data_IF_049774401834
#
_entry.id   IF_049774401834
#
_cell.length_a   1.000
_cell.length_b   1.000
_cell.length_c   1.000
_cell.angle_alpha   90.00
_cell.angle_beta   90.00
_cell.angle_gamma   90.00
#
_symmetry.space_group_name_H-M   'P 1'
#
loop_
_entity.id
_entity.type
_entity.pdbx_description
1 polymer ?
#
# COMPACT_ATOMS: atom_id res chain seq x y z
N UNK A 1 -16.36 -2.94 -5.21
CA UNK A 1 -14.71 -2.53 -4.83
C UNK A 1 -13.89 -2.58 -6.03
N UNK A 2 -13.59 -1.35 -5.49
CA UNK A 2 -11.91 -1.28 -6.68
C UNK A 2 -11.08 -1.94 -6.13
N UNK A 3 -10.11 -2.78 -7.03
CA UNK A 3 -8.87 -3.63 -6.88
C UNK A 3 -7.93 -2.79 -8.12
N UNK A 4 -6.69 -2.52 -7.08
CA UNK A 4 -5.56 -2.15 -8.16
C UNK A 4 -4.43 -2.74 -7.73
N UNK A 5 -3.56 -2.89 -8.70
CA UNK A 5 -2.31 -3.61 -8.50
C UNK A 5 -1.35 -2.87 -9.66
N UNK A 6 -0.39 -2.45 -8.27
CA UNK A 6 0.97 -1.34 -9.10
C UNK A 6 2.38 -1.51 -8.62
N UNK A 7 3.14 -1.61 -9.09
CA UNK A 7 4.38 -2.21 -9.26
C UNK A 7 5.62 -0.96 -8.63
N UNK A 8 5.85 -0.48 -7.42
CA UNK A 8 6.79 0.35 -7.35
C UNK A 8 7.96 -0.10 -8.19
N UNK A 9 8.63 1.02 -8.70
CA UNK A 9 9.97 1.15 -9.07
C UNK A 9 10.66 1.93 -8.78
N UNK A 10 11.49 1.88 -8.10
CA UNK A 10 12.87 2.67 -7.12
C UNK A 10 14.12 2.26 -7.76
N UNK A 11 14.62 3.81 -8.53
CA UNK A 11 16.48 3.29 -9.11
C UNK A 11 16.31 2.34 -9.62
N UNK A 12 15.32 1.97 -11.00
CA UNK A 12 15.34 1.27 -11.79
C UNK A 12 15.20 -0.73 -11.22
N UNK A 13 14.81 -0.37 -10.43
CA UNK A 13 14.58 -1.76 -9.35
C UNK A 13 12.79 -2.25 -8.83
N UNK A 14 12.31 -3.04 -9.29
CA UNK A 14 10.77 -3.49 -9.01
C UNK A 14 10.81 -4.00 -7.42
N UNK A 15 10.53 -3.15 -6.90
CA UNK A 15 10.35 -3.02 -5.24
C UNK A 15 9.89 -3.22 -4.47
N UNK A 16 8.38 -3.37 -4.76
CA UNK A 16 7.23 -3.17 -4.46
C UNK A 16 5.91 -3.08 -5.10
N UNK A 17 5.33 -4.40 -4.59
CA UNK A 17 3.82 -4.94 -5.26
C UNK A 17 3.26 -4.42 -4.43
N UNK A 18 2.12 -3.49 -4.95
CA UNK A 18 1.29 -2.77 -3.87
C UNK A 18 -0.14 -3.56 -4.42
N UNK A 19 -1.04 -3.37 -3.58
CA UNK A 19 -2.60 -4.33 -4.22
C UNK A 19 -3.19 -4.33 -3.03
N UNK A 20 -4.17 -2.78 -4.27
CA UNK A 20 -5.34 -1.65 -3.41
C UNK A 20 -6.80 -2.59 -3.46
N UNK A 21 -7.50 -2.05 -2.55
CA UNK A 21 -9.05 -2.71 -2.45
C UNK A 21 -9.36 -1.44 -1.64
N UNK A 22 -10.46 -0.66 -2.70
CA UNK A 22 -11.22 0.30 -1.98
C UNK A 22 -12.38 0.71 -1.94
N UNK A 23 -13.30 0.89 -1.78
CA UNK A 23 -14.38 1.14 -1.06
C UNK A 23 -15.04 2.31 -3.05
N UNK A 24 -15.96 1.68 -3.66
CA UNK A 24 -16.20 2.15 -4.73
C UNK A 24 -17.67 3.15 -4.40
N UNK A 25 -18.44 3.01 -3.32
CA UNK A 25 -19.44 4.00 -2.78
C UNK A 25 -19.29 5.21 -2.54
N UNK A 26 -17.15 5.28 -1.69
CA UNK A 26 -16.95 6.77 -1.41
C UNK A 26 -16.30 7.30 -2.82
N UNK A 27 -15.58 6.12 -3.64
CA UNK A 27 -14.92 7.26 -4.81
C UNK A 27 -15.33 6.67 -6.11
N UNK A 28 -16.61 7.25 -6.70
CA UNK A 28 -17.21 6.90 -7.63
C UNK A 28 -16.40 6.69 -8.92
N UNK A 29 -15.93 7.66 -9.09
CA UNK A 29 -15.58 8.27 -10.19
C UNK A 29 -14.26 8.05 -10.38
N UNK A 30 -12.81 6.94 -9.26
CA UNK A 30 -11.53 6.75 -9.55
C UNK A 30 -11.37 5.77 -10.94
N UNK A 31 -10.67 6.55 -11.41
CA UNK A 31 -10.19 6.20 -12.75
C UNK A 31 -8.74 5.76 -12.41
N UNK A 32 -7.82 4.88 -13.67
CA UNK A 32 -6.42 4.69 -13.59
C UNK A 32 -5.91 5.74 -13.89
N UNK A 33 -6.04 7.18 -14.00
CA UNK A 33 -5.27 8.24 -14.47
C UNK A 33 -5.61 8.73 -12.89
N UNK A 34 -6.35 9.34 -11.84
CA UNK A 34 -6.47 9.38 -10.81
C UNK A 34 -5.38 8.59 -9.96
N UNK A 35 -5.30 7.14 -9.98
CA UNK A 35 -5.63 6.18 -9.15
C UNK A 35 -3.26 6.16 -9.33
N UNK A 36 -3.18 6.46 -11.13
CA UNK A 36 -1.85 6.74 -11.15
C UNK A 36 -1.43 8.21 -10.14
N UNK A 37 -1.96 8.89 -9.78
CA UNK A 37 -1.23 10.31 -9.28
C UNK A 37 -1.77 9.89 -7.60
N UNK A 38 -2.38 10.99 -6.93
CA UNK A 38 -2.33 10.28 -5.11
C UNK A 38 -3.85 9.80 -5.05
N UNK A 39 -4.04 8.92 -4.42
CA UNK A 39 -5.23 8.44 -4.22
C UNK A 39 -5.79 9.57 -2.92
N UNK A 40 -5.44 9.98 -2.24
CA UNK A 40 -5.52 10.87 -0.74
C UNK A 40 -5.46 11.50 -1.39
N UNK A 41 -4.69 12.83 -2.29
CA UNK A 41 -5.12 14.08 -2.43
C UNK A 41 -6.33 14.29 -3.35
N UNK A 42 -6.94 12.90 -3.81
CA UNK A 42 -8.13 13.35 -4.42
C UNK A 42 -9.29 12.85 -3.58
N UNK A 43 -8.90 11.90 -2.45
CA UNK A 43 -9.62 11.61 -1.65
C UNK A 43 -10.40 13.14 -0.91
N UNK A 44 -8.95 13.65 -0.50
CA UNK A 44 -9.17 14.86 0.39
C UNK A 44 -9.50 16.16 0.08
N UNK A 45 -8.73 16.47 -1.05
CA UNK A 45 -9.33 17.73 -2.19
C UNK A 45 -10.63 17.34 -2.44
N UNK A 46 -10.68 16.86 -3.69
CA UNK A 46 -11.76 16.45 -4.45
C UNK A 46 -12.97 16.29 -3.65
N UNK A 47 -12.84 15.36 -3.12
CA UNK A 47 -14.18 14.14 -2.44
C UNK A 47 -14.10 14.83 -0.74
N UNK A 48 -13.66 15.57 -0.05
CA UNK A 48 -13.33 16.24 1.23
C UNK A 48 -13.88 15.41 2.09
N UNK A 49 -13.05 14.08 1.54
CA UNK A 49 -13.16 13.34 2.97
C UNK A 49 -11.91 12.93 3.74
N UNK A 50 -11.53 12.61 4.84
CA UNK A 50 -10.35 12.80 5.89
C UNK A 50 -9.81 11.46 6.26
N UNK A 51 -8.51 10.77 5.70
CA UNK A 51 -8.13 9.67 6.29
C UNK A 51 -7.79 10.17 7.94
N UNK A 52 -8.05 9.35 8.56
CA UNK A 52 -8.29 9.31 10.35
C UNK A 52 -7.15 8.08 10.85
N UNK A 53 -7.14 6.85 10.82
CA UNK A 53 -5.69 6.29 11.42
C UNK A 53 -6.05 4.75 9.99
N UNK A 54 -5.16 4.17 10.37
CA UNK A 54 -4.67 2.85 9.75
C UNK A 54 -4.46 1.72 10.52
N UNK A 55 -4.59 0.60 10.90
CA UNK A 55 -3.78 -0.41 10.96
C UNK A 55 -3.13 -1.31 10.36
N UNK A 56 -1.86 -1.80 10.62
CA UNK A 56 -0.81 -1.77 9.88
C UNK A 56 -0.06 -3.39 10.84
N UNK A 57 0.07 -4.16 9.54
CA UNK A 57 0.56 -5.91 9.92
C UNK A 57 1.38 -5.69 9.12
N UNK A 58 2.86 -6.55 9.69
CA UNK A 58 4.02 -6.79 8.78
C UNK A 58 4.38 -8.02 9.34
N UNK A 59 4.37 -8.66 8.07
CA UNK A 59 4.63 -10.24 7.99
C UNK A 59 5.59 -10.56 7.27
N UNK A 60 6.50 -11.50 7.46
CA UNK A 60 7.23 -12.36 6.30
C UNK A 60 6.90 -13.40 5.89
N UNK A 61 6.40 -13.31 4.29
CA UNK A 61 5.68 -14.56 3.55
C UNK A 61 6.29 -14.49 2.49
N UNK A 62 6.01 -16.04 1.93
CA UNK A 62 6.56 -16.74 0.90
C UNK A 62 6.62 -16.02 -0.73
N UNK A 63 7.67 -15.93 -0.72
CA UNK A 63 7.47 -15.57 -2.36
C UNK A 63 6.54 -16.06 -3.47
N UNK A 64 5.59 -15.92 -3.94
CA UNK A 64 4.92 -16.54 -5.36
C UNK A 64 5.05 -16.53 -6.62
N UNK A 65 4.65 -17.50 -7.78
CA UNK A 65 4.73 -17.53 -8.73
C UNK A 65 4.63 -15.50 -9.21
N UNK A 66 3.14 -15.36 -9.10
CA UNK A 66 2.97 -13.67 -9.51
C UNK A 66 3.91 -12.42 -8.61
N UNK A 67 4.47 -12.94 -7.63
CA UNK A 67 5.42 -12.03 -7.28
C UNK A 67 6.75 -11.55 -8.05
N UNK A 68 7.00 -12.91 -8.04
CA UNK A 68 8.35 -13.17 -9.31
C UNK A 68 8.14 -12.22 -10.93
N UNK A 69 7.18 -13.07 -10.86
CA UNK A 69 6.53 -12.09 -12.31
C UNK A 69 6.83 -10.60 -12.41
N UNK A 70 5.96 -9.98 -11.35
CA UNK A 70 5.89 -8.71 -11.19
C UNK A 70 7.68 -8.15 -10.42
N UNK A 71 8.34 -8.37 -9.55
CA UNK A 71 9.26 -7.64 -8.71
C UNK A 71 10.08 -8.50 -10.10
N UNK A 72 10.66 -8.08 -11.17
CA UNK A 72 11.90 -8.40 -11.76
C UNK A 72 12.82 -8.15 -11.51
N UNK A 73 14.18 -9.09 -11.21
CA UNK A 73 15.32 -9.15 -10.91
C UNK A 73 15.28 -9.43 -9.66
N UNK A 74 14.27 -9.62 -8.95
CA UNK A 74 13.79 -10.52 -7.32
C UNK A 74 15.03 -11.86 -7.43
N UNK A 75 16.33 -11.65 -6.66
CA UNK A 75 17.25 -12.89 -6.10
C UNK A 75 16.42 -14.24 -6.30
N UNK A 76 16.84 -15.06 -7.44
CA UNK A 76 16.59 -16.43 -7.32
C UNK A 76 16.60 -17.46 -5.71
N UNK A 77 17.26 -17.05 -4.84
CA UNK A 77 17.32 -17.62 -3.32
C UNK A 77 16.44 -17.31 -2.12
N UNK A 78 15.97 -15.60 -2.84
CA UNK A 78 14.94 -14.83 -1.72
C UNK A 78 13.57 -15.34 -1.85
N UNK A 79 12.95 -16.40 -1.10
CA UNK A 79 11.99 -17.19 -0.64
C UNK A 79 11.34 -16.71 -0.02
N UNK A 80 11.12 -15.45 0.60
CA UNK A 80 10.30 -14.85 1.29
C UNK A 80 10.03 -12.82 0.93
N UNK A 81 9.03 -11.96 1.36
CA UNK A 81 8.66 -10.69 1.01
C UNK A 81 8.27 -10.28 2.42
N UNK A 82 8.24 -9.04 2.83
CA UNK A 82 8.25 -8.18 3.87
C UNK A 82 6.73 -7.94 2.98
N UNK A 83 5.36 -7.90 4.19
CA UNK A 83 4.42 -7.63 3.82
C UNK A 83 3.84 -6.81 4.42
N UNK A 84 3.40 -5.57 4.21
CA UNK A 84 2.73 -4.51 4.95
C UNK A 84 1.21 -4.76 4.80
N UNK A 85 0.46 -4.84 5.83
CA UNK A 85 -0.76 -5.07 5.40
C UNK A 85 -1.23 -4.02 6.17
N UNK A 86 -2.34 -2.91 5.47
CA UNK A 86 -3.07 -1.51 6.16
C UNK A 86 -4.59 -1.69 5.98
N UNK A 87 -5.28 -1.80 7.22
CA UNK A 87 -6.73 -1.43 6.64
C UNK A 87 -6.89 0.25 7.52
N UNK A 88 -7.42 1.22 6.73
CA UNK A 88 -7.35 2.45 6.58
C UNK A 88 -9.10 2.92 6.89
N UNK A 89 -9.38 3.59 8.13
CA UNK A 89 -10.31 4.66 8.44
C UNK A 89 -10.61 6.12 7.90
N UNK A 90 -11.69 6.18 7.85
CA UNK A 90 -12.01 7.67 7.55
C UNK A 90 -12.49 8.39 8.88
N UNK A 91 -12.43 9.82 9.18
CA UNK A 91 -12.41 10.14 10.56
C UNK A 91 -13.60 9.90 10.82
N UNK A 92 -15.24 9.75 10.62
CA UNK A 92 -16.31 9.61 11.04
C UNK A 92 -16.04 7.02 11.08
N UNK A 93 -14.79 6.98 11.49
CA UNK A 93 -14.74 5.72 11.59
C UNK A 93 -15.23 4.53 10.53
N UNK A 94 -15.61 4.98 8.96
CA UNK A 94 -15.83 4.65 8.27
C UNK A 94 -14.98 3.64 7.65
N UNK A 95 -14.72 2.21 7.18
CA UNK A 95 -14.10 1.74 6.77
C UNK A 95 -13.51 1.72 5.28
N UNK A 96 -12.47 2.09 4.86
CA UNK A 96 -12.01 2.60 3.75
C UNK A 96 -11.84 2.23 2.56
N UNK A 97 -10.46 1.66 3.16
CA UNK A 97 -9.28 0.93 2.11
C UNK A 97 -8.38 0.13 2.64
N UNK A 98 -8.45 -1.06 1.90
CA UNK A 98 -7.40 -2.37 2.25
C UNK A 98 -6.53 -2.46 1.50
N UNK A 99 -5.05 -2.30 2.24
CA UNK A 99 -3.80 -2.47 1.29
C UNK A 99 -2.87 -3.65 1.42
N UNK A 100 -2.10 -3.90 0.29
CA UNK A 100 -1.30 -5.16 1.24
C UNK A 100 0.00 -4.57 0.11
N UNK A 101 1.05 -4.18 0.60
CA UNK A 101 2.19 -3.75 0.08
C UNK A 101 3.45 -4.98 0.35
N UNK A 102 3.63 -5.51 -0.83
CA UNK A 102 4.62 -6.87 -0.44
C UNK A 102 5.76 -6.22 -1.00
N UNK A 103 7.25 -6.23 0.09
CA UNK A 103 8.38 -5.90 -0.96
C UNK A 103 9.54 -6.47 -0.44
N UNK A 104 10.77 -6.56 -1.44
CA UNK A 104 12.02 -7.10 -1.37
C UNK A 104 12.27 -7.21 -0.09
N UNK A 105 12.83 -8.15 0.48
CA UNK A 105 13.44 -7.17 1.60
C UNK A 105 14.86 -7.20 2.12
N UNK A 106 15.80 -6.90 0.06
CA UNK A 106 16.62 -6.02 0.46
C UNK A 106 16.25 -4.62 -0.10
N UNK A 107 15.47 -3.92 -0.49
CA UNK A 107 14.86 -2.72 -0.59
C UNK A 107 14.15 -2.35 0.14
N UNK A 108 13.52 -2.87 1.15
CA UNK A 108 12.27 -2.24 2.58
C UNK A 108 13.44 -2.15 3.95
N UNK A 109 13.02 -1.03 4.11
CA UNK A 109 13.77 -0.21 5.51
C UNK A 109 12.32 0.16 5.82
N UNK A 110 12.22 0.15 7.26
CA UNK A 110 11.21 0.52 8.16
C UNK A 110 11.77 1.46 9.35
N UNK A 111 11.27 2.81 9.12
CA UNK A 111 11.86 3.83 10.10
C UNK A 111 10.59 4.10 10.83
N UNK A 112 10.66 4.50 11.91
CA UNK A 112 9.38 5.10 13.32
C UNK A 112 10.42 6.28 14.05
N UNK A 113 9.82 7.68 13.70
CA UNK A 113 10.14 8.13 14.72
C UNK A 113 9.30 9.01 16.00
N UNK A 114 9.59 8.25 17.22
CA UNK A 114 8.96 8.21 18.42
C UNK A 114 9.03 9.21 18.98
N UNK A 115 7.89 10.15 19.52
CA UNK A 115 7.93 11.34 20.44
C UNK A 115 7.41 10.52 21.68
N UNK A 116 8.19 10.55 22.79
CA UNK A 116 8.12 10.78 23.76
C UNK A 116 7.19 11.70 24.61
N UNK A 117 5.91 10.98 25.19
CA UNK A 117 5.06 11.69 25.36
C UNK A 117 4.83 12.09 27.46
N UNK A 118 5.35 13.36 27.32
CA UNK A 118 5.35 13.84 28.60
C UNK A 118 3.86 13.98 29.58
N UNK A 119 3.20 13.67 30.12
CA UNK A 119 2.07 13.68 30.94
C UNK A 119 2.27 14.68 32.03
#
# INVERSE_FOLDING_TARGET
>A
LYHIVRVRIIDNIHSVIDEDYIRADLIPDLTPAIAKQSIYAYIENELHLSVAFAEKTITAELVTARDRDLLIGLPTDENRLIQVESQVHLSDTTYFQHTIARHRPDQFQFNEFARRQTT
#
